data_IF_133368780837
#
_entry.id   IF_133368780837
#
_cell.length_a   1.000
_cell.length_b   1.000
_cell.length_c   1.000
_cell.angle_alpha   90.00
_cell.angle_beta   90.00
_cell.angle_gamma   90.00
#
_symmetry.space_group_name_H-M   'P 1'
#
loop_
_entity.id
_entity.type
_entity.pdbx_description
1 polymer ?
#
# COMPACT_ATOMS: atom_id res chain seq x y z
N UNK A 1 -17.41 -46.00 73.21
CA UNK A 1 -18.21 -45.26 72.13
C UNK A 1 -18.40 -43.79 72.38
N UNK A 2 -17.23 -43.29 71.25
CA UNK A 2 -16.98 -41.96 70.68
C UNK A 2 -17.97 -41.27 69.78
N UNK A 3 -18.63 -40.23 70.21
CA UNK A 3 -19.79 -39.56 69.21
C UNK A 3 -18.91 -38.26 68.33
N UNK A 4 -18.23 -38.62 67.37
CA UNK A 4 -17.55 -36.88 66.92
C UNK A 4 -19.02 -36.46 66.78
N UNK A 5 -18.87 -34.79 67.27
CA UNK A 5 -19.46 -33.95 66.49
C UNK A 5 -18.72 -33.19 65.05
N UNK A 6 -19.23 -33.51 64.53
CA UNK A 6 -18.65 -32.63 63.17
C UNK A 6 -18.77 -31.29 62.95
N UNK A 7 -17.79 -30.27 63.03
CA UNK A 7 -18.21 -28.92 63.19
C UNK A 7 -17.99 -29.02 61.14
N UNK A 8 -18.85 -28.97 60.46
CA UNK A 8 -18.36 -27.91 59.31
C UNK A 8 -18.41 -27.05 59.76
N UNK A 9 -17.10 -26.57 59.19
CA UNK A 9 -16.65 -25.33 59.16
C UNK A 9 -16.64 -25.13 57.75
N UNK A 10 -17.78 -24.46 57.52
CA UNK A 10 -18.11 -23.20 56.27
C UNK A 10 -17.36 -22.15 55.98
N UNK A 11 -16.28 -22.29 55.10
CA UNK A 11 -15.50 -21.36 55.05
C UNK A 11 -16.14 -21.04 53.84
N UNK A 12 -16.83 -19.73 54.24
CA UNK A 12 -17.25 -18.72 53.08
C UNK A 12 -16.03 -17.51 52.72
N UNK A 13 -15.39 -18.15 51.61
CA UNK A 13 -13.85 -17.24 51.16
C UNK A 13 -14.97 -15.87 51.04
N UNK A 14 -15.11 -14.74 51.50
CA UNK A 14 -15.72 -13.64 51.42
C UNK A 14 -14.42 -12.88 49.87
N UNK A 15 -15.28 -13.28 48.71
CA UNK A 15 -14.58 -12.35 47.58
C UNK A 15 -14.94 -11.03 47.71
N UNK A 16 -13.15 -10.29 48.39
CA UNK A 16 -13.52 -9.12 48.62
C UNK A 16 -13.95 -8.48 47.65
N UNK A 17 -14.17 -7.01 47.26
CA UNK A 17 -15.02 -6.31 46.09
C UNK A 17 -13.99 -6.31 45.49
N UNK A 18 -12.59 -5.61 46.18
CA UNK A 18 -11.38 -5.41 45.20
C UNK A 18 -10.99 -6.34 44.49
N UNK A 19 -10.80 -7.24 44.50
CA UNK A 19 -10.41 -8.53 43.51
C UNK A 19 -11.33 -8.45 42.16
N UNK A 20 -12.96 -8.06 42.42
CA UNK A 20 -13.92 -8.73 41.16
C UNK A 20 -13.69 -6.82 40.59
N UNK A 21 -13.39 -5.69 41.48
CA UNK A 21 -13.10 -4.64 41.00
C UNK A 21 -11.71 -4.54 39.66
N UNK A 22 -10.76 -5.42 40.37
CA UNK A 22 -9.62 -5.30 39.68
C UNK A 22 -9.41 -6.41 38.27
N UNK A 23 -10.10 -7.25 38.53
CA UNK A 23 -10.74 -8.20 37.01
C UNK A 23 -11.68 -7.84 36.18
N UNK A 24 -12.63 -6.74 36.69
CA UNK A 24 -13.45 -6.12 35.91
C UNK A 24 -12.73 -4.99 34.90
N UNK A 25 -11.73 -4.28 35.51
CA UNK A 25 -10.69 -3.18 35.04
C UNK A 25 -9.57 -4.00 34.29
N UNK A 26 -8.97 -5.15 34.78
CA UNK A 26 -8.22 -5.38 33.63
C UNK A 26 -8.89 -6.07 32.26
N UNK A 27 -10.32 -6.19 32.31
CA UNK A 27 -11.44 -6.78 31.50
C UNK A 27 -11.54 -5.80 30.71
N UNK A 28 -11.63 -4.70 31.26
CA UNK A 28 -12.48 -3.52 30.24
C UNK A 28 -11.04 -2.83 29.60
N UNK A 29 -9.90 -3.21 30.28
CA UNK A 29 -8.37 -2.62 29.61
C UNK A 29 -8.26 -3.52 28.16
N UNK A 30 -8.50 -5.03 28.89
CA UNK A 30 -8.53 -5.70 27.03
C UNK A 30 -9.21 -5.78 26.38
N UNK A 31 -10.90 -5.09 26.55
CA UNK A 31 -11.42 -5.21 25.74
C UNK A 31 -11.61 -3.66 25.17
N UNK A 32 -10.79 -2.45 25.44
CA UNK A 32 -10.49 -1.14 24.71
C UNK A 32 -9.36 -1.92 24.08
N UNK A 33 -8.30 -2.29 24.73
CA UNK A 33 -7.19 -2.33 23.74
C UNK A 33 -7.82 -3.14 22.41
N UNK A 34 -9.27 -3.52 21.89
CA UNK A 34 -9.70 -4.53 21.16
C UNK A 34 -10.62 -3.26 20.60
N UNK A 35 -10.68 -2.25 20.89
CA UNK A 35 -11.34 -0.89 19.81
C UNK A 35 -10.21 -0.60 18.55
N UNK A 36 -10.31 -1.63 17.46
CA UNK A 36 -10.05 -1.38 16.36
C UNK A 36 -9.44 0.19 16.09
N UNK A 37 -7.52 -0.34 15.84
CA UNK A 37 -6.97 0.31 15.00
C UNK A 37 -8.20 0.12 13.72
N UNK A 38 -8.67 0.79 12.93
CA UNK A 38 -10.10 0.47 11.67
C UNK A 38 -9.16 1.32 10.70
N UNK A 39 -8.17 0.28 10.49
CA UNK A 39 -7.24 0.38 9.83
C UNK A 39 -8.65 0.23 8.32
N UNK A 40 -8.52 0.86 7.46
CA UNK A 40 -9.27 0.84 6.00
C UNK A 40 -8.37 -0.61 5.25
N UNK A 41 -9.43 -1.58 5.19
CA UNK A 41 -8.95 -3.00 3.79
C UNK A 41 -9.07 -2.47 2.85
N UNK A 42 -7.97 -2.90 2.31
CA UNK A 42 -7.50 -3.30 1.02
C UNK A 42 -8.60 -4.14 0.15
N UNK A 43 -9.30 -3.66 -0.58
CA UNK A 43 -10.29 -4.68 -0.91
C UNK A 43 -10.41 -4.54 -2.72
N UNK A 44 -10.65 -5.73 -2.84
CA UNK A 44 -11.02 -5.56 -4.67
C UNK A 44 -12.62 -6.08 -4.60
N UNK A 45 -13.39 -6.13 -6.47
CA UNK A 45 -14.33 -6.44 -6.57
C UNK A 45 -13.91 -8.05 -7.01
N UNK A 46 -14.88 -9.11 -6.76
CA UNK A 46 -14.59 -9.88 -7.72
C UNK A 46 -15.45 -10.32 -8.40
N UNK A 47 -15.43 -11.21 -9.75
CA UNK A 47 -16.09 -11.34 -10.61
C UNK A 47 -17.13 -11.52 -10.30
N UNK A 48 -17.50 -12.22 -9.47
CA UNK A 48 -19.32 -12.43 -9.01
C UNK A 48 -19.81 -11.12 -9.12
N UNK A 49 -18.78 -10.06 -8.59
CA UNK A 49 -20.08 -8.75 -8.22
C UNK A 49 -19.79 -7.63 -9.45
N UNK A 50 -18.29 -7.69 -9.95
CA UNK A 50 -18.23 -6.52 -11.16
C UNK A 50 -17.28 -7.71 -12.01
N UNK A 51 -17.88 -8.38 -13.29
CA UNK A 51 -16.97 -8.83 -14.37
C UNK A 51 -15.81 -7.70 -14.91
N UNK A 52 -16.04 -5.95 -14.95
CA UNK A 52 -15.25 -5.18 -15.26
C UNK A 52 -14.05 -4.84 -14.16
N UNK A 53 -14.32 -4.88 -12.88
CA UNK A 53 -13.27 -4.58 -11.83
C UNK A 53 -12.78 -5.42 -11.11
N UNK A 54 -12.99 -7.00 -11.71
CA UNK A 54 -12.47 -8.25 -11.05
C UNK A 54 -10.62 -8.29 -12.29
N UNK A 55 -10.50 -7.73 -12.81
CA UNK A 55 -9.06 -8.08 -13.87
C UNK A 55 -8.30 -7.20 -12.95
N UNK A 56 -7.01 -7.72 -12.73
CA UNK A 56 -6.54 -6.55 -11.62
C UNK A 56 -4.76 -6.61 -11.83
N UNK A 57 -4.21 -6.30 -11.90
CA UNK A 57 -2.24 -6.17 -12.19
C UNK A 57 -2.19 -6.31 -10.81
N UNK A 58 -0.66 -7.18 -11.09
CA UNK A 58 0.00 -7.63 -9.81
C UNK A 58 0.90 -6.47 -9.29
N UNK A 59 1.53 -6.31 -8.10
CA UNK A 59 1.96 -5.16 -7.67
C UNK A 59 3.21 -5.55 -6.93
N UNK A 60 3.19 -6.69 -6.12
CA UNK A 60 4.14 -7.90 -6.13
C UNK A 60 4.68 -8.40 -6.66
N UNK A 61 6.17 -8.44 -6.95
CA UNK A 61 7.35 -9.23 -7.44
C UNK A 61 7.34 -10.66 -6.76
N UNK A 62 7.65 -11.49 -7.42
CA UNK A 62 7.69 -13.16 -6.99
C UNK A 62 6.73 -13.64 -6.37
N UNK A 63 5.54 -13.09 -6.76
CA UNK A 63 3.75 -13.45 -6.12
C UNK A 63 3.66 -14.98 -5.47
N UNK A 64 3.87 -15.19 -4.74
CA UNK A 64 3.24 -16.85 -4.86
C UNK A 64 1.90 -17.33 -4.64
N UNK A 65 1.90 -17.85 -5.65
CA UNK A 65 0.82 -18.40 -5.70
C UNK A 65 -0.02 -19.60 -4.93
N UNK A 66 -0.71 -19.88 -4.08
CA UNK A 66 -1.37 -21.07 -3.38
C UNK A 66 -2.18 -21.71 -3.15
N UNK A 67 -2.24 -22.74 -2.96
CA UNK A 67 -3.36 -23.81 -3.03
C UNK A 67 -4.88 -23.45 -1.68
N UNK A 68 -4.05 -22.82 -0.99
CA UNK A 68 -5.46 -22.19 -0.23
C UNK A 68 -5.02 -20.85 0.32
N UNK A 69 -5.95 -19.78 1.10
CA UNK A 69 -6.05 -19.13 1.72
C UNK A 69 -5.15 -17.82 2.76
N UNK A 70 -3.80 -18.54 2.70
CA UNK A 70 -3.55 -18.32 3.70
C UNK A 70 -1.61 -18.40 3.38
N UNK A 71 -0.55 -17.48 3.97
CA UNK A 71 1.00 -17.80 3.74
C UNK A 71 1.59 -19.36 4.33
N UNK A 72 0.72 -20.00 4.90
CA UNK A 72 1.26 -21.46 5.12
C UNK A 72 1.16 -22.31 4.51
N UNK A 73 0.08 -22.01 2.99
CA UNK A 73 -0.68 -22.98 1.97
C UNK A 73 0.88 -23.49 0.99
N UNK A 74 0.25 -24.64 0.22
CA UNK A 74 1.47 -24.52 -1.11
C UNK A 74 1.80 -23.45 -1.60
N UNK A 75 3.35 -23.36 -1.63
CA UNK A 75 3.14 -22.54 -3.21
C UNK A 75 2.89 -23.62 -4.32
N UNK A 76 2.06 -23.44 -5.46
CA UNK A 76 1.80 -24.10 -6.99
C UNK A 76 2.86 -23.19 -7.62
N UNK A 77 3.17 -21.53 -7.54
CA UNK A 77 4.19 -21.33 -8.37
C UNK A 77 4.39 -20.02 -8.33
N UNK A 78 5.52 -19.18 -8.82
CA UNK A 78 5.43 -18.21 -8.81
C UNK A 78 5.08 -17.07 -9.49
N UNK A 79 4.34 -16.00 -9.52
CA UNK A 79 3.84 -14.94 -10.20
C UNK A 79 4.92 -14.09 -10.90
N UNK A 80 4.76 -13.30 -11.46
CA UNK A 80 5.85 -12.03 -11.93
C UNK A 80 5.12 -10.28 -12.07
N UNK A 81 5.79 -9.98 -11.20
CA UNK A 81 4.85 -8.42 -11.18
C UNK A 81 4.00 -7.96 -12.43
N UNK A 82 3.31 -7.06 -12.28
CA UNK A 82 2.20 -6.35 -13.66
C UNK A 82 1.62 -7.66 -14.63
N UNK A 83 1.92 -8.86 -13.96
CA UNK A 83 0.77 -10.03 -14.64
C UNK A 83 -0.64 -9.57 -14.26
N UNK A 84 -1.50 -9.37 -15.28
CA UNK A 84 -2.84 -9.21 -15.08
C UNK A 84 -3.77 -10.56 -14.96
N UNK A 85 -4.57 -10.45 -13.83
CA UNK A 85 -5.08 -11.52 -13.10
C UNK A 85 -6.70 -11.42 -13.45
N UNK A 86 -7.96 -12.21 -13.06
CA UNK A 86 -8.96 -12.25 -12.57
C UNK A 86 -9.21 -12.74 -11.57
N UNK A 87 -9.64 -11.92 -10.30
CA UNK A 87 -10.34 -12.10 -9.27
C UNK A 87 -11.66 -12.81 -9.12
N UNK A 88 -11.47 -14.19 -8.45
CA UNK A 88 -12.79 -14.69 -8.51
C UNK A 88 -13.28 -15.19 -6.93
N UNK A 89 -12.91 -15.00 -6.24
CA UNK A 89 -13.62 -15.12 -4.59
C UNK A 89 -12.66 -14.09 -3.93
N UNK A 90 -13.41 -14.13 -2.55
CA UNK A 90 -11.92 -13.64 -1.72
C UNK A 90 -12.48 -14.49 -0.69
N UNK A 91 -11.33 -14.13 0.65
CA UNK A 91 -11.52 -15.10 1.93
C UNK A 91 -12.82 -14.34 2.79
N UNK A 92 -13.36 -14.66 3.90
CA UNK A 92 -14.18 -14.34 4.12
C UNK A 92 -13.33 -12.75 5.67
N UNK A 93 -12.20 -13.95 5.74
CA UNK A 93 -11.75 -12.57 6.63
C UNK A 93 -10.60 -11.81 6.40
N UNK A 94 -10.56 -11.11 6.88
CA UNK A 94 -9.10 -10.21 6.06
C UNK A 94 -7.57 -10.38 7.38
N UNK A 95 -6.61 -9.96 6.88
CA UNK A 95 -5.31 -10.39 7.23
C UNK A 95 -4.53 -9.40 7.01
N UNK A 96 -3.88 -8.91 8.59
CA UNK A 96 -2.63 -7.93 8.38
C UNK A 96 -1.70 -8.86 8.35
N UNK A 97 -1.07 -8.05 7.11
CA UNK A 97 0.64 -8.97 6.21
C UNK A 97 1.48 -7.43 6.32
N UNK A 98 2.46 -7.30 7.14
CA UNK A 98 3.66 -5.81 6.83
C UNK A 98 2.54 -4.73 6.87
N UNK A 99 2.00 -4.67 7.88
CA UNK A 99 0.71 -3.48 8.24
C UNK A 99 -0.04 -3.07 6.54
N UNK A 100 -0.54 -3.76 5.94
CA UNK A 100 -1.59 -3.55 5.04
C UNK A 100 -2.12 -4.52 5.45
N UNK A 101 -3.73 -4.42 5.69
CA UNK A 101 -4.96 -5.22 5.92
C UNK A 101 -5.69 -5.56 4.56
N UNK A 102 -5.76 -6.50 4.16
CA UNK A 102 -6.26 -7.16 3.10
C UNK A 102 -6.89 -8.80 2.83
N UNK A 103 -7.99 -9.59 1.96
CA UNK A 103 -8.27 -10.04 2.15
C UNK A 103 -7.15 -11.56 1.25
N UNK A 104 -7.26 -12.66 1.45
CA UNK A 104 -6.59 -13.29 0.00
C UNK A 104 -7.95 -13.31 -1.19
N UNK A 105 -7.38 -13.42 -1.91
CA UNK A 105 -8.19 -13.76 -3.51
C UNK A 105 -7.90 -14.66 -4.04
N UNK A 106 -8.97 -15.58 -4.64
CA UNK A 106 -8.96 -16.71 -5.75
C UNK A 106 -8.47 -16.12 -7.21
N UNK A 107 -7.60 -16.31 -7.40
CA UNK A 107 -7.28 -15.45 -8.79
C UNK A 107 -7.02 -16.46 -10.04
N UNK A 108 -7.56 -15.79 -11.25
CA UNK A 108 -6.76 -17.03 -12.37
C UNK A 108 -5.95 -16.40 -13.33
N UNK A 109 -5.10 -17.14 -14.63
CA UNK A 109 -4.34 -16.64 -14.79
C UNK A 109 -4.02 -17.96 -16.11
N UNK A 110 -4.46 -17.72 -17.14
CA UNK A 110 -4.70 -18.90 -18.21
C UNK A 110 -5.54 -19.90 -17.62
N UNK A 111 -4.51 -21.62 -17.46
CA UNK A 111 -5.18 -22.63 -16.97
C UNK A 111 -4.78 -22.97 -15.19
N UNK A 112 -3.62 -21.33 -14.51
CA UNK A 112 -3.72 -21.72 -13.73
C UNK A 112 -4.61 -21.02 -12.14
N UNK A 113 -4.67 -21.07 -11.50
CA UNK A 113 -5.76 -21.12 -10.48
C UNK A 113 -5.04 -21.13 -8.94
N UNK A 114 -5.49 -20.49 -8.11
CA UNK A 114 -4.81 -20.16 -7.07
C UNK A 114 -5.17 -18.82 -6.20
N UNK A 115 -4.63 -18.57 -4.80
CA UNK A 115 -4.81 -17.54 -3.73
C UNK A 115 -3.50 -16.53 -3.73
N UNK A 116 -3.63 -15.67 -3.83
CA UNK A 116 -2.52 -14.73 -3.52
C UNK A 116 -3.28 -13.56 -2.45
N UNK A 117 -2.15 -13.06 -1.91
CA UNK A 117 -2.77 -11.96 -0.86
C UNK A 117 -2.79 -10.83 -1.42
N UNK A 118 -3.87 -10.38 -1.39
CA UNK A 118 -4.57 -9.19 -1.55
C UNK A 118 -3.78 -7.98 -1.52
N UNK A 119 -2.90 -7.33 -0.86
CA UNK A 119 -2.27 -6.47 -0.59
C UNK A 119 -0.31 -6.47 -1.77
N UNK A 120 -0.72 -7.80 -2.64
CA UNK A 120 0.01 -8.21 -3.80
C UNK A 120 -0.52 -7.24 -5.27
N UNK A 121 -1.84 -7.04 -4.62
CA UNK A 121 -2.62 -6.52 -6.10
C UNK A 121 -2.81 -4.84 -6.17
N UNK A 122 -2.45 -4.50 -7.38
CA UNK A 122 -2.48 -2.81 -7.56
C UNK A 122 -3.77 -2.72 -6.98
N UNK A 123 -4.29 -1.52 -6.51
CA UNK A 123 -5.20 -0.61 -6.71
C UNK A 123 -5.30 0.32 -7.78
N UNK A 124 -4.44 0.86 -8.12
CA UNK A 124 -3.94 1.54 -9.33
C UNK A 124 -3.16 1.51 -10.18
N UNK A 125 -3.54 0.88 -11.50
CA UNK A 125 -2.70 0.52 -12.77
C UNK A 125 -3.13 1.73 -14.01
N UNK A 126 -1.37 2.20 -14.51
CA UNK A 126 -2.07 3.24 -15.12
C UNK A 126 -0.75 3.00 -16.31
N UNK A 127 -1.28 3.49 -17.46
CA UNK A 127 -0.01 3.35 -18.77
C UNK A 127 0.64 4.17 -18.78
N UNK A 128 1.97 3.90 -19.11
CA UNK A 128 2.93 5.51 -19.46
C UNK A 128 2.43 6.04 -21.11
N UNK A 129 2.36 7.56 -21.09
CA UNK A 129 2.40 8.10 -22.51
C UNK A 129 3.25 7.94 -23.38
N UNK A 130 4.58 8.16 -22.40
CA UNK A 130 5.80 7.94 -23.30
C UNK A 130 6.65 6.40 -24.35
N UNK A 131 5.70 5.51 -22.95
CA UNK A 131 6.51 4.43 -23.27
C UNK A 131 5.31 2.84 -23.05
N UNK A 132 4.11 3.05 -23.34
CA UNK A 132 3.03 1.82 -23.99
C UNK A 132 3.27 0.70 -23.03
N UNK A 133 4.55 -0.10 -23.07
CA UNK A 133 4.58 -1.15 -22.38
C UNK A 133 5.15 -0.99 -20.82
N UNK A 134 5.25 0.35 -20.76
CA UNK A 134 5.74 0.64 -19.13
C UNK A 134 4.22 0.67 -18.77
N UNK A 135 3.96 0.05 -17.22
CA UNK A 135 2.85 0.35 -16.43
C UNK A 135 2.91 0.60 -15.23
N UNK A 136 2.43 1.57 -14.34
CA UNK A 136 2.69 2.36 -13.23
C UNK A 136 1.73 1.12 -12.35
N UNK A 137 1.57 0.59 -11.53
CA UNK A 137 1.32 -0.24 -10.21
C UNK A 137 1.79 0.50 -9.15
N UNK A 138 0.28 0.69 -8.26
CA UNK A 138 0.36 1.53 -7.60
C UNK A 138 -0.90 1.02 -5.98
N UNK A 139 -0.05 1.09 -4.84
CA UNK A 139 -0.94 0.38 -3.63
C UNK A 139 -0.05 0.72 -2.55
N UNK A 140 -0.72 0.62 -1.25
CA UNK A 140 -0.36 0.47 0.04
C UNK A 140 1.21 -0.18 0.20
N UNK A 141 2.27 0.40 0.56
CA UNK A 141 3.29 -0.60 1.38
C UNK A 141 3.59 -0.59 2.49
N UNK A 142 2.49 -0.44 3.71
CA UNK A 142 2.37 -1.05 5.10
C UNK A 142 2.69 0.73 5.76
N UNK A 143 3.26 0.19 6.81
CA UNK A 143 3.69 1.15 7.97
C UNK A 143 4.98 1.39 7.78
N UNK A 144 5.39 2.54 7.77
CA UNK A 144 7.19 2.95 8.33
C UNK A 144 7.14 2.67 10.12
N UNK A 145 8.55 2.27 9.94
CA UNK A 145 8.97 2.61 11.54
C UNK A 145 8.34 3.07 12.65
N UNK A 146 7.76 4.67 12.45
CA UNK A 146 7.22 5.32 13.06
C UNK A 146 5.80 5.04 13.13
N UNK A 147 5.16 3.96 12.29
CA UNK A 147 3.75 4.03 12.25
C UNK A 147 2.99 4.78 10.97
N UNK A 148 3.89 5.36 10.42
CA UNK A 148 2.96 6.31 9.46
C UNK A 148 2.84 5.11 8.04
N UNK A 149 1.86 5.68 7.07
CA UNK A 149 1.02 4.99 6.39
C UNK A 149 1.89 5.37 5.49
N UNK A 150 2.52 4.19 4.61
CA UNK A 150 2.92 4.17 3.04
C UNK A 150 2.69 3.80 2.25
N UNK A 151 2.79 4.33 0.70
CA UNK A 151 2.53 4.02 -0.77
C UNK A 151 3.64 3.79 -1.55
N UNK A 152 3.28 3.09 -2.13
CA UNK A 152 4.51 2.76 -3.30
C UNK A 152 4.10 2.77 -4.77
N UNK A 153 4.71 3.02 -5.65
CA UNK A 153 4.51 2.71 -7.05
C UNK A 153 5.72 2.28 -7.45
N UNK A 154 5.43 1.59 -8.46
CA UNK A 154 6.66 0.88 -9.31
C UNK A 154 6.13 0.44 -10.97
N UNK A 155 6.95 0.96 -11.56
CA UNK A 155 7.43 1.26 -13.32
C UNK A 155 7.57 -0.59 -13.55
N UNK A 156 6.54 -0.91 -14.23
CA UNK A 156 6.60 -2.30 -15.21
C UNK A 156 6.60 -3.02 -16.13
N UNK A 157 7.74 -2.93 -16.76
CA UNK A 157 8.03 -3.71 -17.86
C UNK A 157 8.23 -4.80 -18.41
N UNK A 158 6.98 -5.77 -19.32
CA UNK A 158 7.27 -7.41 -19.52
C UNK A 158 7.56 -7.97 -17.87
N UNK A 159 6.73 -7.84 -17.64
CA UNK A 159 7.14 -8.55 -15.64
C UNK A 159 8.44 -8.40 -15.46
N UNK A 160 8.87 -7.19 -15.54
CA UNK A 160 10.43 -6.88 -14.87
C UNK A 160 9.61 -5.38 -13.93
N UNK A 161 10.15 -5.54 -12.86
CA UNK A 161 9.99 -3.81 -12.00
C UNK A 161 11.54 -3.31 -12.81
N UNK A 162 11.25 -1.63 -13.32
CA UNK A 162 12.42 -1.10 -13.62
C UNK A 162 12.59 0.05 -12.39
N UNK A 163 11.61 0.41 -11.89
CA UNK A 163 11.87 1.39 -11.02
C UNK A 163 11.24 1.12 -9.68
N UNK A 164 11.04 1.87 -8.70
CA UNK A 164 10.26 1.97 -7.38
C UNK A 164 10.56 3.24 -6.72
N UNK A 165 9.18 3.91 -6.41
CA UNK A 165 9.18 4.56 -5.50
C UNK A 165 8.27 4.74 -4.72
N UNK A 166 8.81 5.00 -3.34
CA UNK A 166 7.58 5.32 -1.87
C UNK A 166 7.43 6.57 -1.68
N UNK A 167 5.86 6.64 -1.26
CA UNK A 167 5.35 8.08 -1.14
C UNK A 167 4.90 7.61 0.24
N UNK A 168 5.32 8.45 1.30
CA UNK A 168 5.02 9.01 2.78
C UNK A 168 3.08 9.79 2.56
N UNK A 169 1.93 9.20 3.20
CA UNK A 169 1.06 9.55 3.22
C UNK A 169 0.29 8.96 4.01
N UNK A 170 -0.55 9.96 5.31
CA UNK A 170 -1.98 9.62 5.79
C UNK A 170 -3.43 9.58 4.66
N UNK A 171 -3.35 10.36 4.39
CA UNK A 171 -4.46 10.66 3.41
C UNK A 171 -4.33 10.15 2.02
N UNK A 172 -3.38 9.85 1.14
CA UNK A 172 -3.65 9.54 -0.24
C UNK A 172 -4.26 8.46 -0.17
N UNK A 173 -5.07 8.55 -1.24
CA UNK A 173 -6.54 7.64 -1.99
C UNK A 173 -5.77 7.18 -3.24
N UNK A 174 -5.90 5.73 -3.87
CA UNK A 174 -6.05 5.34 -5.08
C UNK A 174 -6.65 5.93 -6.20
N UNK A 175 -8.14 6.85 -5.99
CA UNK A 175 -8.70 7.50 -6.68
C UNK A 175 -8.21 8.34 -6.88
N UNK A 176 -7.00 9.24 -6.54
CA UNK A 176 -6.52 10.37 -6.51
C UNK A 176 -4.91 10.40 -7.36
N UNK A 177 -4.85 9.08 -7.45
CA UNK A 177 -3.60 8.66 -8.77
C UNK A 177 -3.89 8.83 -9.93
N UNK A 178 -3.76 9.75 -10.77
CA UNK A 178 -3.54 9.91 -12.26
C UNK A 178 -2.77 10.37 -13.32
N UNK A 179 -2.42 9.83 -13.71
CA UNK A 179 -2.04 10.37 -15.02
C UNK A 179 -1.98 11.79 -15.68
N UNK A 180 -1.30 12.46 -16.34
CA UNK A 180 -1.42 13.84 -16.31
C UNK A 180 -1.27 14.04 -17.82
N UNK A 181 -2.23 14.51 -18.80
CA UNK A 181 -2.18 14.71 -20.11
C UNK A 181 -1.58 15.66 -20.51
N UNK A 182 -0.44 15.89 -19.90
CA UNK A 182 0.90 17.29 -20.56
C UNK A 182 1.46 16.35 -21.98
N UNK A 183 1.63 17.03 -22.67
CA UNK A 183 1.71 17.11 -24.21
C UNK A 183 3.32 16.80 -24.73
N UNK A 184 3.82 15.28 -23.64
CA UNK A 184 4.99 14.97 -23.97
C UNK A 184 5.91 16.10 -23.38
N UNK A 185 5.56 17.20 -22.91
CA UNK A 185 6.84 18.56 -22.31
C UNK A 185 7.77 17.23 -22.14
N UNK A 186 9.13 17.23 -22.31
CA UNK A 186 10.25 16.58 -21.84
C UNK A 186 10.27 15.10 -22.20
N UNK A 187 9.79 14.58 -22.76
CA UNK A 187 9.83 13.02 -22.80
C UNK A 187 9.23 12.49 -21.45
N UNK A 188 8.45 12.24 -20.94
CA UNK A 188 8.37 11.81 -18.87
C UNK A 188 6.98 11.96 -19.01
N UNK A 189 6.55 11.22 -18.31
CA UNK A 189 4.95 11.05 -17.60
C UNK A 189 5.44 11.70 -16.50
N UNK A 190 3.91 12.48 -16.32
CA UNK A 190 3.54 12.86 -15.01
C UNK A 190 2.30 12.85 -14.24
N UNK A 191 2.55 12.16 -13.25
CA UNK A 191 1.71 11.60 -12.56
C UNK A 191 1.36 12.26 -11.03
N UNK A 192 -0.19 12.74 -10.89
CA UNK A 192 -0.46 13.57 -9.74
C UNK A 192 -0.96 12.60 -9.02
N UNK A 193 -0.75 12.87 -7.48
CA UNK A 193 -1.05 12.01 -6.38
C UNK A 193 -2.25 12.86 -5.58
N UNK A 194 -3.01 13.57 -6.05
CA UNK A 194 -4.43 14.74 -5.52
C UNK A 194 -5.06 15.29 -6.34
N UNK A 195 -6.44 15.84 -6.42
CA UNK A 195 -7.06 16.79 -7.39
C UNK A 195 -6.59 17.85 -8.12
N UNK A 196 -6.08 17.83 -9.53
CA UNK A 196 -5.35 19.15 -10.31
C UNK A 196 -6.53 19.96 -9.84
N UNK A 197 -7.90 20.19 -9.58
CA UNK A 197 -8.81 21.25 -9.91
C UNK A 197 -8.71 22.66 -8.35
N UNK A 198 -8.40 22.07 -7.45
CA UNK A 198 -8.27 23.05 -6.48
C UNK A 198 -6.92 22.26 -5.91
N UNK A 199 -6.10 23.69 -5.26
CA UNK A 199 -4.73 23.36 -4.55
C UNK A 199 -5.10 22.81 -3.42
N UNK A 200 -5.89 22.21 -3.04
CA UNK A 200 -6.39 21.45 -1.58
C UNK A 200 -5.41 20.75 -1.12
N UNK A 201 -5.10 21.74 0.07
CA UNK A 201 -3.98 21.09 1.06
C UNK A 201 -4.31 20.14 1.74
N UNK A 202 -5.06 19.26 1.75
CA UNK A 202 -5.82 18.08 2.42
C UNK A 202 -4.65 16.83 1.95
N UNK A 203 -3.64 16.77 1.05
CA UNK A 203 -3.15 15.59 0.83
C UNK A 203 -1.52 15.53 2.03
N UNK A 204 -1.38 15.72 2.87
CA UNK A 204 -0.03 15.76 3.86
C UNK A 204 0.98 14.93 3.24
N UNK A 205 0.79 14.86 1.86
CA UNK A 205 2.17 13.96 0.94
C UNK A 205 3.50 15.30 0.92
N UNK A 206 4.53 14.31 1.11
CA UNK A 206 5.87 15.34 1.00
C UNK A 206 5.96 15.89 -0.75
N UNK A 207 5.80 15.01 -1.24
CA UNK A 207 5.34 15.14 -2.78
C UNK A 207 3.85 15.24 -3.44
N UNK A 208 3.52 16.02 -4.32
CA UNK A 208 2.63 15.99 -4.77
C UNK A 208 2.14 15.36 -6.85
N UNK A 209 4.02 15.17 -7.14
CA UNK A 209 3.84 14.84 -8.14
C UNK A 209 4.58 13.57 -8.53
N UNK A 210 4.85 12.36 -8.85
CA UNK A 210 5.65 11.92 -9.43
C UNK A 210 6.08 11.58 -11.35
N UNK A 211 7.57 12.07 -11.03
CA UNK A 211 8.10 11.79 -12.76
C UNK A 211 8.33 10.85 -13.09
N UNK A 212 8.17 10.32 -14.51
CA UNK A 212 8.81 8.91 -14.58
C UNK A 212 9.49 9.57 -15.72
N UNK A 213 11.00 9.18 -16.05
CA UNK A 213 11.51 9.46 -17.30
C UNK A 213 12.99 8.50 -17.09
N UNK A 214 13.54 8.49 -17.99
CA UNK A 214 14.72 7.24 -18.42
C UNK A 214 14.70 6.75 -17.55
N UNK A 215 13.34 5.73 -17.44
CA UNK A 215 13.28 4.49 -16.36
C UNK A 215 13.32 4.73 -15.04
N UNK A 216 13.13 6.31 -14.56
CA UNK A 216 13.75 6.78 -13.04
C UNK A 216 12.11 7.41 -12.57
N UNK A 217 11.84 7.24 -11.34
CA UNK A 217 11.09 7.82 -10.52
C UNK A 217 12.01 8.89 -9.99
N UNK A 218 10.98 10.35 -9.58
CA UNK A 218 11.30 11.73 -9.39
C UNK A 218 10.13 12.03 -8.96
N UNK A 219 10.47 13.02 -7.35
CA UNK A 219 9.48 13.38 -7.02
C UNK A 219 9.30 14.72 -6.81
N UNK A 220 8.28 15.40 -7.13
CA UNK A 220 7.74 16.59 -7.35
C UNK A 220 7.08 17.46 -6.40
N UNK A 221 7.44 18.59 -5.78
CA UNK A 221 6.16 19.68 -5.19
C UNK A 221 5.27 20.29 -5.60
N UNK A 222 5.00 20.70 -6.99
CA UNK A 222 4.71 21.83 -7.55
C UNK A 222 4.57 21.19 -9.00
N UNK A 223 3.74 21.17 -10.00
CA UNK A 223 3.41 21.13 -11.21
C UNK A 223 4.31 21.57 -12.09
N UNK A 224 4.89 23.06 -11.85
CA UNK A 224 5.54 24.20 -12.63
C UNK A 224 7.68 22.81 -12.72
N UNK A 225 7.61 22.56 -11.28
CA UNK A 225 8.62 21.96 -11.44
C UNK A 225 8.73 20.43 -12.50
N UNK A 226 7.25 20.01 -11.83
CA UNK A 226 6.92 18.81 -12.77
C UNK A 226 7.34 19.25 -14.21
N UNK A 227 6.73 20.03 -14.71
CA UNK A 227 7.33 20.06 -16.21
C UNK A 227 8.20 21.06 -16.71
N UNK A 228 8.99 21.65 -15.98
CA UNK A 228 9.86 22.36 -16.02
C UNK A 228 10.71 21.26 -17.10
N UNK A 229 11.17 21.83 -18.46
CA UNK A 229 12.58 21.40 -18.83
C UNK A 229 13.42 21.42 -18.53
N UNK A 230 14.33 20.85 -18.39
CA UNK A 230 15.49 20.88 -17.59
C UNK A 230 16.70 21.71 -18.46
N UNK A 231 16.61 23.53 -18.34
CA UNK A 231 17.13 24.33 -18.70
C UNK A 231 18.60 24.49 -18.06
N UNK A 232 19.14 23.40 -17.58
CA UNK A 232 20.49 23.39 -16.18
C UNK A 232 21.64 23.08 -17.51
N UNK A 233 21.88 23.56 -18.91
CA UNK A 233 23.46 23.73 -19.12
C UNK A 233 23.75 25.04 -20.38
N UNK A 234 23.19 26.22 -19.83
CA UNK A 234 24.03 27.97 -20.66
C UNK A 234 23.87 28.52 -19.41
N UNK A 235 25.42 29.07 -19.21
CA UNK A 235 25.74 30.14 -18.59
C UNK A 235 25.62 30.41 -17.21
N UNK A 236 26.72 30.45 -16.59
CA UNK A 236 27.78 31.55 -16.30
C UNK A 236 29.19 30.63 -17.05
N UNK A 237 29.69 30.59 -17.54
CA UNK A 237 31.27 30.82 -18.19
C UNK A 237 31.36 32.61 -17.93
N UNK A 238 32.04 33.49 -17.05
CA UNK A 238 32.44 34.48 -17.17
C UNK A 238 33.84 34.43 -16.43
N UNK A 239 34.59 33.41 -17.22
CA UNK A 239 36.46 33.95 -17.12
C UNK A 239 35.86 35.81 -17.55
N UNK A 240 36.85 36.58 -16.59
CA UNK A 240 37.39 37.53 -16.70
C UNK A 240 38.60 37.39 -15.72
N UNK A 241 39.60 36.44 -16.06
CA UNK A 241 40.68 36.93 -14.82
C UNK A 241 41.91 37.75 -16.00
N UNK A 242 42.73 38.55 -15.51
CA UNK A 242 43.84 39.68 -15.96
C UNK A 242 43.28 41.20 -15.75
N UNK A 243 43.70 42.47 -15.77
CA UNK A 243 45.11 41.85 -14.73
C UNK A 243 45.67 43.40 -13.71
N UNK A 244 46.21 43.30 -12.77
CA UNK A 244 46.83 44.56 -12.09
C UNK A 244 47.85 44.90 -12.75
N UNK A 245 48.07 46.26 -13.01
CA UNK A 245 49.86 46.43 -12.85
C UNK A 245 49.39 48.60 -12.49
N UNK A 246 50.41 48.57 -11.88
CA UNK A 246 50.42 50.21 -11.19
C UNK A 246 50.49 51.17 -12.07
#
# INVERSE_FOLDING_TARGET
MKTLKNSTATVETLITPTKILKSCLAIAILLMASFSFAQEEVEFDVYSNSAEKASQYLMGDDVALRDCASAHCEQLTTITIGTNVRLLAKSETAQTINGVKSRWYKIKMGPQIGWIWGGLISQKTLVSHVNPEVKFVFGEAGLDYKGYKRFQMRAVKNGVEIDKIFIKSDSLHFSKVRLLDSDTVGNKDVISLGDSTNEDTAINATAKYILFKNDKFEQASSFLTATQAEYENANYAYACGFEAQN
#
